data_IF_205339815378
#
_entry.id   IF_205339815378
#
_cell.length_a   1.000
_cell.length_b   1.000
_cell.length_c   1.000
_cell.angle_alpha   90.00
_cell.angle_beta   90.00
_cell.angle_gamma   90.00
#
_symmetry.space_group_name_H-M   'P 1'
#
loop_
_entity.id
_entity.type
_entity.pdbx_description
1 polymer ?
#
# COMPACT_ATOMS: atom_id res chain seq x y z
N UNK A 1 -12.61 -18.59 6.63
CA UNK A 1 -12.37 -17.46 6.29
C UNK A 1 -13.63 -16.70 5.64
N UNK A 2 -14.15 -15.60 5.78
CA UNK A 2 -15.44 -15.39 5.20
C UNK A 2 -14.86 -14.84 3.84
N UNK A 3 -15.68 -14.84 3.09
CA UNK A 3 -15.46 -14.78 1.39
C UNK A 3 -15.43 -13.50 1.55
N UNK A 4 -14.05 -12.76 0.91
CA UNK A 4 -14.00 -11.01 0.44
C UNK A 4 -14.26 -10.81 -0.38
N UNK A 5 -15.58 -10.28 -0.02
CA UNK A 5 -16.58 -10.02 -1.93
C UNK A 5 -15.94 -8.75 -2.93
N UNK A 6 -15.20 -8.34 -1.96
CA UNK A 6 -14.87 -6.94 -2.35
C UNK A 6 -13.53 -6.53 -1.61
N UNK A 7 -12.49 -6.05 -2.21
CA UNK A 7 -11.09 -5.45 -1.37
C UNK A 7 -11.89 -3.40 -1.35
N UNK A 8 -11.37 -3.54 0.06
CA UNK A 8 -11.81 -2.41 0.61
C UNK A 8 -10.12 -2.00 0.93
N UNK A 9 -9.81 -0.42 0.35
CA UNK A 9 -8.83 -0.43 0.59
C UNK A 9 -9.27 1.38 1.24
N UNK A 10 -8.83 2.04 2.79
CA UNK A 10 -8.70 2.90 3.05
C UNK A 10 -7.37 3.83 2.56
N UNK A 11 -7.74 5.14 2.51
CA UNK A 11 -6.92 6.23 1.86
C UNK A 11 -7.29 7.56 2.64
N UNK A 12 -6.00 7.85 2.85
CA UNK A 12 -6.00 9.35 3.65
C UNK A 12 -6.20 10.23 3.07
N UNK A 13 -7.27 11.12 3.71
CA UNK A 13 -7.48 12.79 2.70
C UNK A 13 -6.56 13.03 2.30
N UNK A 14 -4.91 13.11 2.88
CA UNK A 14 -4.04 14.23 2.49
C UNK A 14 -3.60 13.16 1.36
N UNK A 15 -3.35 11.98 1.46
CA UNK A 15 -2.88 10.59 0.38
C UNK A 15 -4.13 11.22 -1.21
N UNK A 16 -5.29 10.98 -1.17
CA UNK A 16 -6.06 11.57 -1.73
C UNK A 16 -6.15 12.76 -2.35
N UNK A 17 -6.09 13.97 -1.57
CA UNK A 17 -5.74 14.95 -1.88
C UNK A 17 -4.63 15.86 -1.90
N UNK A 18 -3.78 16.88 -2.52
CA UNK A 18 -3.29 18.02 -2.41
C UNK A 18 -3.83 18.78 -1.21
N UNK A 19 -3.25 18.59 0.35
CA UNK A 19 -3.97 19.55 1.20
C UNK A 19 -2.39 20.59 2.20
N UNK A 20 -1.49 20.66 1.13
CA UNK A 20 -0.02 21.04 1.83
C UNK A 20 -0.39 22.40 2.02
N UNK A 21 -1.21 23.10 1.76
CA UNK A 21 -1.63 25.03 2.08
C UNK A 21 -2.01 24.22 2.89
N UNK A 22 -3.36 23.72 2.69
CA UNK A 22 -4.20 23.85 4.44
C UNK A 22 -3.13 23.43 5.43
N UNK A 23 -2.28 22.06 5.39
CA UNK A 23 -1.19 21.78 6.32
C UNK A 23 -0.53 22.53 6.77
N UNK A 24 0.11 23.48 5.88
CA UNK A 24 1.03 24.31 6.64
C UNK A 24 0.39 25.73 7.28
N UNK A 25 -0.93 25.73 6.97
CA UNK A 25 -1.99 26.90 7.57
C UNK A 25 -1.97 26.41 9.09
N UNK A 26 -2.26 25.07 9.70
CA UNK A 26 -2.70 24.32 10.45
C UNK A 26 -1.38 24.61 11.46
N UNK A 27 0.03 23.88 10.99
CA UNK A 27 1.01 24.03 11.16
C UNK A 27 1.45 25.22 11.93
N UNK A 28 1.53 26.30 10.69
CA UNK A 28 1.55 27.97 11.45
C UNK A 28 0.74 28.59 12.15
N UNK A 29 -0.55 28.39 12.13
CA UNK A 29 -1.73 29.35 12.47
C UNK A 29 -2.71 28.65 13.38
N UNK A 30 -2.40 27.18 13.81
CA UNK A 30 -3.33 26.33 14.61
C UNK A 30 -4.56 26.08 13.53
N UNK A 31 -5.23 25.05 14.62
CA UNK A 31 -6.77 24.36 13.99
C UNK A 31 -7.78 25.67 13.66
N UNK A 32 -7.87 27.02 14.02
CA UNK A 32 -9.27 27.68 13.67
C UNK A 32 -9.08 28.56 12.94
N UNK A 33 -7.73 29.11 12.56
CA UNK A 33 -7.04 29.58 11.05
C UNK A 33 -7.35 28.39 10.20
N UNK A 34 -6.67 27.18 10.38
CA UNK A 34 -7.24 26.05 9.30
C UNK A 34 -8.65 26.22 9.17
N UNK A 35 -9.50 25.63 10.12
CA UNK A 35 -11.03 25.51 9.63
C UNK A 35 -11.50 27.05 8.84
N UNK A 36 -10.97 28.00 9.28
CA UNK A 36 -12.04 28.96 8.34
C UNK A 36 -11.02 28.98 6.94
N UNK A 37 -10.25 28.64 6.36
CA UNK A 37 -9.35 28.69 5.44
C UNK A 37 -9.86 27.88 4.28
N UNK A 38 -10.22 26.49 4.85
CA UNK A 38 -11.08 25.28 4.81
C UNK A 38 -12.60 25.48 4.48
N UNK A 39 -13.05 26.38 5.13
CA UNK A 39 -14.72 26.66 4.43
C UNK A 39 -14.84 27.78 3.72
N UNK A 40 -14.18 28.77 3.67
CA UNK A 40 -13.86 29.58 2.61
C UNK A 40 -13.49 29.18 1.23
N UNK A 41 -12.97 28.21 0.87
CA UNK A 41 -12.72 27.59 0.05
C UNK A 41 -13.19 26.07 -0.46
N UNK A 42 -14.50 26.32 0.37
CA UNK A 42 -15.03 24.95 0.31
C UNK A 42 -15.63 24.68 -1.33
N UNK A 43 -15.99 25.30 -1.94
CA UNK A 43 -16.29 24.79 -3.97
C UNK A 43 -15.17 25.11 -4.08
N UNK A 44 -13.61 25.29 -3.91
CA UNK A 44 -12.77 25.34 -4.32
C UNK A 44 -12.13 23.44 -4.62
N UNK A 45 -12.16 22.62 -6.18
CA UNK A 45 -11.77 21.67 -5.57
C UNK A 45 -10.65 21.67 -5.60
N UNK A 46 -10.22 20.72 -4.30
CA UNK A 46 -8.70 20.38 -4.50
C UNK A 46 -7.83 19.50 -5.58
N UNK A 47 -6.61 19.84 -5.83
CA UNK A 47 -5.81 18.84 -6.45
C UNK A 47 -5.42 17.34 -6.09
N UNK A 48 -5.30 16.64 -7.62
CA UNK A 48 -5.55 15.82 -7.22
C UNK A 48 -3.99 15.31 -6.12
N UNK A 49 -3.80 14.18 -4.82
CA UNK A 49 -2.40 13.85 -4.28
C UNK A 49 -2.09 12.83 -4.57
N UNK A 50 -0.65 12.25 -3.94
CA UNK A 50 -0.07 11.46 -4.57
C UNK A 50 -0.84 9.89 -4.59
N UNK A 51 -2.05 9.37 -4.10
CA UNK A 51 -2.26 8.10 -4.17
C UNK A 51 -3.74 8.29 -4.88
N UNK A 52 -3.72 9.61 -5.97
CA UNK A 52 -5.93 9.86 -6.39
C UNK A 52 -5.35 8.97 -8.19
N UNK A 53 -4.36 8.84 -8.38
CA UNK A 53 -4.01 8.13 -9.56
C UNK A 53 -4.74 6.30 -9.42
N UNK A 54 -3.94 6.22 -8.29
CA UNK A 54 -3.84 5.23 -7.56
C UNK A 54 -5.56 4.25 -7.41
N UNK A 55 -6.27 5.10 -6.36
CA UNK A 55 -7.47 5.53 -6.21
C UNK A 55 -8.38 5.28 -7.68
N UNK A 56 -8.33 5.57 -8.59
CA UNK A 56 -9.06 5.68 -9.32
C UNK A 56 -8.87 4.42 -10.26
N UNK A 57 -7.65 4.17 -10.49
CA UNK A 57 -7.08 2.51 -10.84
C UNK A 57 -8.09 1.55 -10.37
N UNK A 58 -8.38 1.63 -8.72
CA UNK A 58 -8.90 0.69 -7.49
C UNK A 58 -10.69 0.89 -8.25
N UNK A 59 -11.08 2.38 -8.15
CA UNK A 59 -12.38 2.59 -8.56
C UNK A 59 -13.18 1.83 -9.83
N UNK A 60 -12.28 1.95 -11.14
CA UNK A 60 -12.28 1.44 -12.50
C UNK A 60 -12.47 0.05 -12.82
N UNK A 61 -11.73 -0.81 -11.49
CA UNK A 61 -12.26 -2.13 -11.13
C UNK A 61 -13.29 -2.66 -11.23
N UNK A 62 -14.14 -1.50 -11.04
CA UNK A 62 -15.88 -1.69 -10.52
C UNK A 62 -16.54 -1.81 -12.17
N UNK A 63 -15.86 -1.68 -12.93
CA UNK A 63 -16.26 -1.74 -14.05
C UNK A 63 -16.27 -2.55 -14.90
N UNK A 64 -15.95 -3.73 -14.26
CA UNK A 64 -15.42 -5.40 -14.42
C UNK A 64 -16.68 -6.21 -14.48
N UNK A 65 -17.46 -5.63 -13.59
CA UNK A 65 -18.59 -6.75 -12.48
C UNK A 65 -19.40 -5.72 -12.64
N UNK A 66 -20.88 -6.78 -12.06
CA UNK A 66 -21.94 -6.21 -11.84
C UNK A 66 -21.53 -5.45 -10.57
N UNK A 67 -21.41 -6.17 -9.23
CA UNK A 67 -21.45 -5.88 -8.10
C UNK A 67 -19.82 -5.13 -8.29
N UNK A 68 -19.64 -4.17 -7.30
CA UNK A 68 -18.43 -3.47 -6.62
C UNK A 68 -17.53 -4.32 -5.78
N UNK A 69 -16.36 -4.68 -7.00
CA UNK A 69 -15.00 -5.52 -7.21
C UNK A 69 -14.02 -4.44 -5.74
N UNK A 70 -13.68 -3.47 -5.72
CA UNK A 70 -13.54 -2.50 -4.94
C UNK A 70 -14.21 -1.52 -4.47
N UNK A 71 -13.73 -1.21 -2.75
CA UNK A 71 -14.30 0.26 -2.76
C UNK A 71 -13.57 0.77 -1.57
N UNK A 72 -13.23 2.34 -1.45
CA UNK A 72 -12.90 3.31 -1.48
C UNK A 72 -13.04 3.83 0.25
N UNK A 73 -12.26 3.92 0.95
CA UNK A 73 -12.65 4.20 1.89
C UNK A 73 -11.76 5.62 2.42
N UNK A 74 -12.42 6.68 2.84
CA UNK A 74 -11.60 8.01 3.16
C UNK A 74 -11.67 8.30 4.50
N UNK A 75 -10.38 8.06 5.11
CA UNK A 75 -9.86 8.53 6.40
C UNK A 75 -9.25 9.71 6.67
N UNK A 76 -10.19 10.60 7.54
CA UNK A 76 -9.73 12.05 7.91
C UNK A 76 -9.40 12.23 9.02
N UNK A 77 -8.33 13.10 9.42
CA UNK A 77 -8.33 14.17 10.67
C UNK A 77 -8.61 14.83 10.72
N UNK A 78 -9.32 15.63 10.03
CA UNK A 78 -10.04 16.44 9.65
C UNK A 78 -11.75 16.26 10.45
N UNK A 79 -12.08 17.67 10.75
CA UNK A 79 -13.37 17.89 11.24
C UNK A 79 -14.18 17.35 9.89
N UNK A 80 -15.39 16.87 10.21
CA UNK A 80 -16.43 16.54 9.42
C UNK A 80 -16.78 17.82 8.78
N UNK A 81 -16.85 18.97 9.21
CA UNK A 81 -17.33 20.49 9.25
C UNK A 81 -15.95 20.78 7.73
N UNK A 82 -15.09 20.57 8.29
CA UNK A 82 -13.81 20.96 7.44
C UNK A 82 -13.68 20.06 6.04
N UNK A 83 -14.59 18.66 6.28
CA UNK A 83 -14.71 17.37 5.40
C UNK A 83 -15.20 17.69 3.91
N UNK A 84 -16.09 18.87 3.89
CA UNK A 84 -17.19 19.35 3.48
C UNK A 84 -16.23 19.30 2.18
N UNK A 85 -15.46 20.21 2.35
CA UNK A 85 -14.19 20.65 1.36
C UNK A 85 -13.70 19.24 -0.02
N UNK A 86 -13.67 18.53 0.92
CA UNK A 86 -13.05 17.11 0.46
C UNK A 86 -14.42 16.23 0.24
N UNK A 87 -15.65 15.83 0.30
CA UNK A 87 -16.58 15.78 -0.50
C UNK A 87 -16.97 16.25 -1.92
N UNK A 88 -16.75 17.55 -1.80
CA UNK A 88 -17.40 18.46 -3.03
C UNK A 88 -15.93 17.99 -3.90
N UNK A 89 -14.57 17.72 -3.79
CA UNK A 89 -13.23 16.91 -4.55
C UNK A 89 -13.87 16.05 -4.92
N UNK A 90 -14.26 15.44 -4.00
CA UNK A 90 -14.91 13.85 -4.42
C UNK A 90 -15.75 13.75 -5.70
N UNK A 91 -16.70 14.84 -5.81
CA UNK A 91 -17.58 14.94 -6.63
C UNK A 91 -17.26 15.53 -7.92
N UNK A 92 -16.48 16.33 -7.62
CA UNK A 92 -15.95 17.22 -8.73
C UNK A 92 -14.86 16.05 -9.44
N UNK A 93 -14.66 15.46 -9.12
CA UNK A 93 -13.29 14.48 -9.86
C UNK A 93 -13.78 13.13 -10.26
N UNK A 94 -15.34 12.62 -9.52
CA UNK A 94 -16.07 11.99 -10.05
C UNK A 94 -15.79 10.50 -9.77
N UNK A 95 -15.15 10.71 -8.39
CA UNK A 95 -14.68 9.29 -7.28
C UNK A 95 -15.86 8.90 -7.07
N UNK A 96 -16.14 7.54 -6.74
CA UNK A 96 -17.49 6.85 -6.26
C UNK A 96 -16.76 6.35 -4.98
N UNK A 97 -16.90 7.20 -4.09
CA UNK A 97 -16.36 7.25 -2.82
C UNK A 97 -17.43 7.69 -1.66
N UNK A 98 -18.20 6.81 -1.10
CA UNK A 98 -19.47 6.84 -0.35
C UNK A 98 -19.37 6.42 1.03
N UNK A 99 -18.72 6.33 1.50
CA UNK A 99 -18.11 6.53 2.75
C UNK A 99 -16.80 6.95 3.67
N UNK A 100 -16.64 7.69 4.57
CA UNK A 100 -15.32 8.26 5.41
C UNK A 100 -15.58 8.15 7.00
N UNK A 101 -14.44 8.37 7.50
CA UNK A 101 -14.47 8.39 8.55
C UNK A 101 -13.82 10.07 9.33
N UNK A 102 -14.41 11.10 9.38
CA UNK A 102 -13.42 12.00 10.06
C UNK A 102 -13.49 12.51 11.33
N UNK A 103 -12.23 12.45 12.03
CA UNK A 103 -11.62 12.49 13.55
C UNK A 103 -11.08 13.07 14.14
N UNK A 104 -11.34 14.12 13.56
CA UNK A 104 -11.08 15.74 14.29
C UNK A 104 -10.10 16.03 14.88
N UNK A 105 -8.71 15.16 14.54
CA UNK A 105 -7.23 15.63 14.82
C UNK A 105 -6.94 13.76 15.46
N UNK A 106 -7.50 13.27 15.51
CA UNK A 106 -7.10 11.81 16.54
C UNK A 106 -7.08 10.99 14.95
N UNK A 107 -6.00 10.15 15.39
CA UNK A 107 -5.71 9.50 14.36
C UNK A 107 -6.26 8.17 13.88
N UNK A 108 -6.92 8.23 12.30
CA UNK A 108 -8.15 7.43 12.06
C UNK A 108 -8.01 6.22 11.78
N UNK A 109 -6.60 5.09 12.16
CA UNK A 109 -6.56 3.92 12.00
C UNK A 109 -7.09 3.11 12.82
N UNK A 110 -7.88 3.39 13.62
CA UNK A 110 -8.60 2.61 14.44
C UNK A 110 -9.75 2.39 14.05
N UNK A 111 -10.25 3.02 12.78
CA UNK A 111 -12.18 2.62 11.93
C UNK A 111 -11.15 1.75 10.77
N UNK A 112 -9.78 0.98 10.37
CA UNK A 112 -9.59 0.32 9.40
C UNK A 112 -10.25 -1.30 9.77
N UNK A 113 -10.47 -1.45 10.99
CA UNK A 113 -10.76 -2.61 11.54
C UNK A 113 -12.40 -2.83 11.74
N UNK A 114 -12.93 -1.84 11.55
CA UNK A 114 -14.16 -1.69 11.58
C UNK A 114 -15.03 -1.64 10.03
N UNK A 115 -14.16 -0.87 8.83
CA UNK A 115 -14.64 -0.77 8.16
C UNK A 115 -13.99 -2.18 7.03
N UNK A 116 -12.93 -3.06 7.51
CA UNK A 116 -12.78 -4.20 6.82
C UNK A 116 -11.75 -3.67 6.04
N UNK A 117 -11.02 -2.80 6.20
CA UNK A 117 -10.04 -2.10 5.23
C UNK A 117 -9.21 -3.62 5.00
N UNK A 118 -8.52 -3.88 3.88
CA UNK A 118 -7.42 -5.02 3.38
C UNK A 118 -6.00 -3.81 3.70
N UNK A 119 -6.10 -2.86 3.09
CA UNK A 119 -5.21 -1.86 2.86
C UNK A 119 -4.98 -0.47 3.37
N UNK A 120 -4.29 0.07 4.16
CA UNK A 120 -4.61 1.48 4.56
C UNK A 120 -2.79 2.22 3.51
N UNK A 121 -3.74 3.22 3.04
CA UNK A 121 -2.73 4.30 1.89
C UNK A 121 -2.68 5.52 2.83
N UNK A 122 -1.70 6.05 3.50
CA UNK A 122 -1.46 7.60 4.02
C UNK A 122 -0.21 7.84 3.11
N UNK A 123 -0.02 9.70 3.37
CA UNK A 123 1.10 10.24 3.48
C UNK A 123 2.11 10.58 5.36
N UNK A 124 1.23 9.99 6.16
CA UNK A 124 1.40 10.36 8.20
C UNK A 124 1.93 8.98 7.88
N UNK A 125 2.98 8.83 8.10
CA UNK A 125 4.20 7.55 8.31
C UNK A 125 3.53 7.42 10.18
N UNK A 126 3.22 8.22 10.99
CA UNK A 126 2.50 7.46 12.43
C UNK A 126 1.37 6.46 11.98
N UNK A 127 0.69 7.17 11.29
CA UNK A 127 -0.57 6.13 11.07
C UNK A 127 -0.65 4.89 10.37
N UNK A 128 0.50 5.00 9.46
CA UNK A 128 1.13 4.07 8.98
C UNK A 128 1.89 2.99 9.88
N UNK A 129 2.35 3.36 10.92
CA UNK A 129 3.21 2.34 11.67
C UNK A 129 2.09 2.11 12.29
N UNK A 130 1.50 2.90 12.79
CA UNK A 130 0.14 2.20 13.95
C UNK A 130 -0.67 1.10 13.49
N UNK A 131 -1.05 1.11 12.13
CA UNK A 131 -1.93 0.13 11.47
C UNK A 131 -1.14 -1.23 11.27
N UNK A 132 -0.01 -0.89 11.13
CA UNK A 132 1.16 -1.99 10.61
C UNK A 132 0.89 -2.68 11.90
N UNK A 133 1.33 -2.30 13.45
CA UNK A 133 1.04 -2.82 14.71
C UNK A 133 0.12 -3.55 15.24
N UNK A 134 -0.74 -2.78 14.38
CA UNK A 134 -2.19 -3.35 14.95
C UNK A 134 -2.96 -4.56 14.17
N UNK A 135 -1.88 -4.94 13.13
CA UNK A 135 -1.90 -6.36 12.35
C UNK A 135 -2.51 -5.80 10.56
N UNK A 136 -2.59 -4.65 10.30
CA UNK A 136 -3.36 -4.33 8.64
C UNK A 136 -2.10 -4.02 7.87
N UNK A 137 -2.46 -4.57 6.67
CA UNK A 137 -1.54 -3.96 5.38
C UNK A 137 -1.32 -2.60 5.48
N UNK A 138 -0.29 -1.78 5.90
CA UNK A 138 -0.60 -0.42 5.62
C UNK A 138 1.12 0.15 4.98
N UNK A 139 1.21 1.47 4.06
CA UNK A 139 2.00 1.77 3.55
C UNK A 139 2.35 3.41 3.43
N UNK A 140 3.09 4.19 3.63
CA UNK A 140 3.06 5.49 3.31
C UNK A 140 3.71 5.74 2.42
N UNK A 141 2.74 6.51 1.18
CA UNK A 141 3.12 7.10 -0.23
C UNK A 141 4.41 8.05 -0.46
N UNK A 142 5.53 7.79 -0.72
CA UNK A 142 6.40 8.46 -0.66
C UNK A 142 7.18 9.84 -1.71
N UNK A 143 6.07 9.31 -2.59
CA UNK A 143 6.50 10.17 -4.16
C UNK A 143 5.00 10.10 -5.38
N UNK A 144 4.70 11.28 -5.73
CA UNK A 144 3.78 11.57 -6.58
C UNK A 144 4.30 10.44 -8.11
N UNK A 145 3.10 10.14 -8.61
CA UNK A 145 3.71 9.00 -10.14
C UNK A 145 4.30 9.98 -10.96
N UNK A 146 5.77 9.74 -11.80
CA UNK A 146 6.49 10.90 -12.08
C UNK A 146 5.71 10.61 -14.08
N UNK A 147 4.65 9.34 -14.09
CA UNK A 147 4.10 9.40 -15.62
C UNK A 147 3.06 9.55 -14.99
N UNK A 148 2.03 9.72 -15.93
CA UNK A 148 0.29 9.30 -16.25
C UNK A 148 0.62 7.94 -16.66
N UNK A 149 0.52 6.97 -16.47
CA UNK A 149 0.07 5.88 -16.91
C UNK A 149 -0.94 5.70 -17.56
N UNK A 150 -1.28 5.66 -18.79
CA UNK A 150 -2.69 5.42 -19.12
C UNK A 150 -3.15 4.54 -19.65
N UNK A 151 -2.96 3.17 -18.91
CA UNK A 151 -3.48 1.80 -18.83
C UNK A 151 -4.31 1.98 -17.90
N UNK A 152 -5.64 0.95 -18.44
CA UNK A 152 -6.53 1.14 -17.60
C UNK A 152 -6.14 -0.27 -16.64
N UNK A 153 -4.76 -1.46 -16.02
CA UNK A 153 -5.01 -1.83 -15.90
C UNK A 153 -4.26 -1.64 -14.45
N UNK A 154 -4.62 -2.15 -13.33
CA UNK A 154 -3.80 -2.05 -11.98
C UNK A 154 -2.69 -3.09 -11.64
N UNK A 155 -1.71 -2.18 -11.91
CA UNK A 155 -0.50 -3.43 -11.39
C UNK A 155 0.47 -2.89 -10.08
N UNK A 156 0.20 -4.16 -9.46
CA UNK A 156 1.03 -3.98 -7.73
C UNK A 156 2.27 -4.38 -7.44
N UNK A 157 3.04 -4.13 -7.28
CA UNK A 157 4.44 -4.61 -7.09
C UNK A 157 4.85 -5.09 -5.24
N UNK A 158 5.15 -5.64 -5.05
CA UNK A 158 5.63 -6.36 -3.41
C UNK A 158 7.05 -6.56 -3.48
N UNK A 159 7.71 -5.68 -2.92
CA UNK A 159 9.10 -6.63 -1.83
C UNK A 159 8.69 -8.35 -1.37
N UNK A 160 9.57 -8.81 -1.13
CA UNK A 160 9.19 -10.11 -0.54
C UNK A 160 9.32 -10.14 1.11
N UNK A 161 10.68 -10.12 1.61
CA UNK A 161 10.88 -10.28 2.95
C UNK A 161 9.77 -8.95 3.55
N UNK A 162 9.66 -8.86 4.91
CA UNK A 162 9.06 -7.95 5.57
C UNK A 162 7.71 -7.37 5.12
N UNK A 163 7.72 -7.75 3.87
CA UNK A 163 6.19 -7.18 3.19
C UNK A 163 5.38 -8.28 2.95
N UNK A 164 5.95 -9.02 1.93
CA UNK A 164 4.87 -10.73 1.83
C UNK A 164 5.02 -11.63 2.75
N UNK A 165 6.35 -11.24 3.14
CA UNK A 165 6.75 -12.71 4.18
C UNK A 165 7.35 -12.09 5.26
N UNK A 166 6.89 -12.89 6.49
CA UNK A 166 7.68 -12.05 7.29
C UNK A 166 9.48 -11.52 7.71
N UNK A 167 9.68 -11.13 8.32
CA UNK A 167 10.98 -10.92 8.57
C UNK A 167 12.00 -11.52 9.15
N UNK A 168 11.80 -12.83 9.28
CA UNK A 168 12.36 -14.04 10.09
C UNK A 168 13.92 -14.46 8.89
N UNK A 169 13.46 -14.28 7.57
CA UNK A 169 15.06 -14.46 7.02
C UNK A 169 16.04 -13.49 6.91
N UNK A 170 15.03 -11.50 7.12
CA UNK A 170 15.97 -10.88 7.15
C UNK A 170 16.60 -10.78 8.40
N UNK A 171 15.70 -11.36 9.49
CA UNK A 171 16.77 -11.44 10.92
C UNK A 171 17.94 -11.99 10.67
N UNK A 172 17.95 -13.78 9.77
CA UNK A 172 19.09 -14.45 10.19
C UNK A 172 20.43 -14.05 9.02
N UNK A 173 19.78 -12.91 8.00
CA UNK A 173 20.50 -12.22 7.06
C UNK A 173 21.39 -11.16 8.18
N UNK A 174 20.53 -9.97 8.86
CA UNK A 174 21.69 -9.55 9.32
C UNK A 174 21.92 -9.63 10.61
N UNK A 175 21.63 -11.24 11.30
CA UNK A 175 22.63 -11.71 12.49
C UNK A 175 24.01 -12.74 12.08
N UNK A 176 23.78 -13.56 10.87
CA UNK A 176 24.24 -14.59 10.38
C UNK A 176 25.35 -14.22 9.49
N UNK A 177 24.51 -12.97 8.30
CA UNK A 177 24.64 -12.86 6.87
C UNK A 177 24.76 -14.21 5.99
N UNK A 178 25.24 -13.73 4.57
CA UNK A 178 24.51 -14.24 3.29
C UNK A 178 24.59 -15.76 3.62
N UNK A 179 25.85 -16.26 4.14
CA UNK A 179 26.15 -17.54 3.80
C UNK A 179 25.49 -18.62 4.62
N UNK A 180 24.54 -18.27 6.15
CA UNK A 180 24.02 -19.05 6.86
C UNK A 180 22.27 -19.04 6.28
N UNK A 181 21.98 -17.45 5.73
CA UNK A 181 20.23 -16.69 4.87
C UNK A 181 20.79 -18.05 4.01
N UNK A 182 21.36 -18.56 2.93
CA UNK A 182 21.74 -19.27 1.92
C UNK A 182 21.14 -20.59 2.46
N UNK A 183 22.17 -21.12 3.62
CA UNK A 183 21.60 -22.53 4.20
C UNK A 183 20.82 -23.07 4.48
N UNK A 184 19.99 -22.00 5.20
CA UNK A 184 18.58 -21.52 5.75
C UNK A 184 17.68 -21.95 4.76
N UNK A 185 17.64 -21.63 3.76
CA UNK A 185 16.91 -21.69 3.04
C UNK A 185 16.94 -22.49 1.56
N UNK A 186 17.70 -23.14 2.10
CA UNK A 186 17.96 -24.37 1.38
C UNK A 186 17.28 -25.74 1.74
N UNK A 187 17.97 -25.46 3.54
CA UNK A 187 17.25 -26.61 4.54
C UNK A 187 15.89 -26.31 4.82
N UNK A 188 15.52 -25.28 4.80
CA UNK A 188 13.93 -24.79 4.85
C UNK A 188 12.93 -24.78 3.04
N UNK A 189 13.31 -25.19 1.98
CA UNK A 189 12.66 -25.29 0.91
C UNK A 189 11.25 -25.17 1.03
N UNK A 190 11.09 -26.60 1.83
CA UNK A 190 9.80 -27.44 1.61
C UNK A 190 8.83 -26.33 2.92
N UNK A 191 9.39 -26.04 3.46
CA UNK A 191 8.58 -25.33 4.58
C UNK A 191 8.47 -23.61 4.12
N UNK A 192 6.81 -23.42 4.19
CA UNK A 192 6.34 -21.79 3.62
C UNK A 192 6.92 -21.13 4.52
N UNK A 193 6.87 -19.95 3.91
CA UNK A 193 7.72 -18.67 4.56
C UNK A 193 6.48 -18.08 5.36
N UNK A 194 6.47 -17.92 6.54
CA UNK A 194 5.63 -17.11 7.34
C UNK A 194 4.86 -15.85 6.82
N UNK A 195 3.58 -15.19 6.86
CA UNK A 195 3.28 -14.48 5.97
C UNK A 195 3.56 -13.00 6.69
N UNK A 196 3.84 -11.86 5.95
CA UNK A 196 4.01 -10.61 6.43
C UNK A 196 2.82 -9.94 6.21
N UNK A 197 3.09 -8.42 6.72
CA UNK A 197 1.30 -7.53 6.54
C UNK A 197 1.08 -7.71 5.61
N UNK A 198 1.05 -7.77 4.46
CA UNK A 198 0.85 -7.38 2.93
C UNK A 198 -0.03 -9.02 2.73
N UNK A 199 0.33 -10.15 3.08
CA UNK A 199 -0.66 -11.84 2.59
C UNK A 199 -2.16 -11.55 2.81
N UNK A 200 -2.93 -10.97 3.61
CA UNK A 200 -4.34 -10.25 3.37
C UNK A 200 -4.73 -9.97 2.63
N UNK A 201 -3.85 -8.70 1.70
CA UNK A 201 -4.14 -7.97 0.78
C UNK A 201 -3.70 -8.52 -0.63
N UNK A 202 -2.54 -9.35 -0.57
CA UNK A 202 -2.34 -10.18 -1.16
C UNK A 202 -3.24 -11.41 -1.41
N UNK A 203 -4.30 -12.09 -1.08
CA UNK A 203 -4.91 -12.32 -0.88
C UNK A 203 -6.31 -12.19 -1.39
N UNK A 204 -6.86 -10.93 -1.06
CA UNK A 204 -7.72 -10.29 -1.37
C UNK A 204 -7.93 -9.81 -2.83
N UNK A 205 -6.69 -9.10 -3.17
CA UNK A 205 -6.70 -9.00 -4.89
C UNK A 205 -6.45 -10.30 -5.62
N UNK A 206 -5.85 -11.57 -5.00
CA UNK A 206 -6.29 -13.10 -5.55
C UNK A 206 -7.55 -13.38 -6.15
N UNK A 207 -8.39 -13.04 -4.82
CA UNK A 207 -9.57 -13.48 -5.02
C UNK A 207 -10.76 -12.70 -5.63
N UNK A 208 -9.80 -11.65 -6.33
CA UNK A 208 -10.63 -10.82 -7.28
C UNK A 208 -10.14 -11.20 -9.20
N UNK A 209 -8.94 -11.44 -8.54
CA UNK A 209 -8.53 -11.93 -10.06
C UNK A 209 -8.99 -13.43 -10.20
N UNK A 210 -8.92 -14.17 -9.50
CA UNK A 210 -9.75 -15.49 -10.35
C UNK A 210 -11.53 -15.37 -10.15
N UNK A 211 -12.09 -14.34 -10.01
CA UNK A 211 -13.05 -13.96 -10.12
C UNK A 211 -13.88 -13.53 -11.84
N UNK A 212 -12.35 -12.89 -12.01
CA UNK A 212 -12.19 -12.12 -13.31
C UNK A 212 -11.90 -13.51 -14.60
N UNK A 213 -12.53 -13.86 -15.60
CA UNK A 213 -11.62 -14.88 -16.68
C UNK A 213 -11.83 -13.50 -17.95
N UNK A 214 -10.38 -12.88 -18.00
CA UNK A 214 -10.84 -11.96 -18.37
C UNK A 214 -8.86 -11.63 -19.52
N UNK A 215 -8.66 -11.25 -20.59
CA UNK A 215 -7.65 -11.27 -21.46
C UNK A 215 -7.64 -9.88 -22.13
N UNK A 216 -6.60 -8.60 -21.66
CA UNK A 216 -5.26 -8.80 -20.87
C UNK A 216 -6.28 -8.61 -19.05
N UNK A 217 -5.93 -9.53 -18.03
CA UNK A 217 -6.08 -9.03 -16.69
C UNK A 217 -6.18 -7.93 -16.27
N UNK A 218 -7.49 -7.46 -14.99
CA UNK A 218 -7.48 -6.00 -15.12
C UNK A 218 -6.57 -5.96 -13.60
N UNK A 219 -6.01 -6.72 -12.96
CA UNK A 219 -5.08 -6.42 -11.89
C UNK A 219 -3.99 -7.33 -12.32
N UNK A 220 -2.65 -7.52 -12.62
CA UNK A 220 -1.65 -7.74 -12.29
C UNK A 220 -1.00 -7.37 -10.71
N UNK A 221 -0.05 -8.22 -10.55
CA UNK A 221 0.84 -8.67 -9.07
C UNK A 221 2.03 -8.98 -9.52
N UNK A 222 3.06 -8.70 -8.94
CA UNK A 222 4.45 -8.29 -9.31
C UNK A 222 5.39 -9.27 -7.90
N UNK A 223 6.08 -10.01 -7.54
CA UNK A 223 7.41 -9.85 -6.52
C UNK A 223 8.01 -9.64 -7.03
N UNK A 224 8.97 -8.53 -6.37
CA UNK A 224 10.34 -8.14 -6.65
C UNK A 224 11.57 -8.01 -5.45
N UNK A 225 11.94 -9.08 -5.88
CA UNK A 225 12.90 -9.37 -4.52
C UNK A 225 14.16 -9.24 -4.51
N UNK A 226 14.97 -8.88 -3.81
CA UNK A 226 16.35 -9.48 -3.53
C UNK A 226 17.13 -10.65 -3.74
N UNK A 227 16.24 -11.62 -3.16
CA UNK A 227 16.47 -13.11 -3.36
C UNK A 227 17.40 -13.39 -4.27
N UNK A 228 17.76 -14.57 -4.76
CA UNK A 228 18.63 -14.97 -5.97
C UNK A 228 18.70 -16.47 -5.38
N UNK A 229 18.57 -17.44 -6.96
CA UNK A 229 18.79 -18.60 -6.83
C UNK A 229 19.89 -19.15 -5.94
N UNK A 230 19.68 -19.76 -4.80
CA UNK A 230 18.74 -20.67 -4.59
C UNK A 230 17.77 -20.75 -3.47
N UNK A 231 17.47 -19.22 -3.21
CA UNK A 231 16.32 -19.39 -2.25
C UNK A 231 15.27 -18.99 -2.73
N UNK A 232 15.14 -18.65 -4.06
CA UNK A 232 13.80 -19.03 -5.28
C UNK A 232 12.87 -20.14 -4.97
N UNK A 233 13.49 -21.09 -4.65
CA UNK A 233 12.50 -22.60 -4.36
C UNK A 233 11.34 -22.26 -2.68
N UNK A 234 11.90 -21.95 -1.97
CA UNK A 234 11.05 -21.40 -0.84
C UNK A 234 9.88 -20.84 -1.16
N UNK A 235 10.35 -19.55 -1.92
CA UNK A 235 9.80 -18.48 -2.61
C UNK A 235 7.92 -19.00 -3.05
N UNK A 236 8.64 -19.88 -4.20
CA UNK A 236 7.75 -20.10 -4.94
C UNK A 236 6.36 -21.41 -4.16
N UNK A 237 7.60 -22.12 -3.42
CA UNK A 237 6.67 -23.33 -2.98
C UNK A 237 5.80 -22.53 -1.82
N UNK A 238 6.00 -21.69 -1.22
CA UNK A 238 5.11 -20.44 -0.13
C UNK A 238 4.00 -20.25 -0.99
N UNK A 239 4.23 -19.17 -2.92
CA UNK A 239 2.89 -18.85 -2.97
C UNK A 239 1.80 -19.99 -3.30
N UNK A 240 2.80 -21.14 -3.46
CA UNK A 240 1.91 -22.30 -4.17
C UNK A 240 1.28 -23.13 -2.99
N UNK A 241 1.63 -22.95 -1.62
CA UNK A 241 0.94 -23.56 -0.24
C UNK A 241 -0.32 -22.20 0.02
N UNK A 242 0.00 -21.23 -0.10
CA UNK A 242 -0.95 -20.18 0.39
C UNK A 242 -2.09 -19.80 -1.23
N UNK A 243 -2.07 -20.96 -1.87
CA UNK A 243 -2.78 -20.77 -3.45
C UNK A 243 -2.92 -19.30 -3.79
N UNK A 244 -1.82 -18.93 -3.93
CA UNK A 244 -1.74 -17.51 -4.81
C UNK A 244 -1.22 -17.06 -5.64
N UNK A 245 -2.06 -17.09 -6.82
CA UNK A 245 -1.31 -16.25 -7.87
C UNK A 245 -0.62 -14.92 -8.13
N UNK A 246 0.59 -15.01 -8.46
CA UNK A 246 1.35 -13.87 -9.17
C UNK A 246 1.77 -13.84 -9.93
N UNK A 247 1.55 -12.93 -11.03
CA UNK A 247 1.55 -12.62 -12.55
C UNK A 247 3.32 -12.64 -12.99
N UNK A 248 3.92 -11.70 -12.18
CA UNK A 248 5.80 -11.83 -12.15
C UNK A 248 6.45 -12.12 -10.83
N UNK A 249 7.57 -12.77 -11.14
CA UNK A 249 8.27 -13.07 -9.79
C UNK A 249 9.93 -12.53 -10.10
N UNK A 250 10.44 -11.77 -9.90
CA UNK A 250 11.51 -11.26 -9.77
C UNK A 250 12.77 -11.48 -8.77
N UNK A 251 13.97 -11.85 -9.38
CA UNK A 251 14.55 -12.51 -8.07
C UNK A 251 16.30 -11.54 -8.51
N UNK A 252 15.86 -10.42 -8.23
CA UNK A 252 17.16 -9.70 -8.75
C UNK A 252 18.42 -9.78 -7.79
N UNK A 253 18.75 -10.61 -6.81
CA UNK A 253 20.08 -10.50 -6.56
C UNK A 253 20.90 -9.63 -6.07
N UNK A 254 19.90 -8.74 -5.56
CA UNK A 254 20.61 -7.08 -5.00
C UNK A 254 21.00 -6.60 -6.19
N UNK A 255 20.30 -6.77 -7.45
CA UNK A 255 20.09 -5.32 -8.63
C UNK A 255 19.49 -4.95 -8.00
N UNK A 256 19.35 -3.23 -8.45
CA UNK A 256 18.35 -2.05 -7.94
C UNK A 256 16.83 -2.54 -8.87
N UNK A 257 16.03 -2.16 -8.07
CA UNK A 257 14.34 -2.43 -8.46
C UNK A 257 13.87 -1.67 -9.38
N UNK A 258 14.27 -0.41 -9.82
CA UNK A 258 13.81 0.52 -9.87
C UNK A 258 13.50 0.72 -11.86
N UNK A 259 14.57 -0.20 -12.63
CA UNK A 259 14.14 -0.55 -14.03
C UNK A 259 13.07 -1.41 -13.96
N UNK A 260 12.99 -2.40 -13.29
CA UNK A 260 12.46 -3.57 -13.16
C UNK A 260 10.64 -3.47 -13.35
N UNK A 261 10.39 -2.51 -11.95
CA UNK A 261 9.60 -2.10 -11.94
C UNK A 261 8.94 -1.21 -12.98
N UNK A 262 9.95 -0.33 -13.49
CA UNK A 262 9.54 0.63 -14.41
C UNK A 262 9.06 -0.39 -15.88
N UNK A 263 9.83 -1.35 -15.87
CA UNK A 263 9.53 -2.30 -17.33
C UNK A 263 8.07 -3.29 -17.10
N UNK A 264 7.79 -3.22 -15.58
CA UNK A 264 6.54 -3.91 -15.32
C UNK A 264 5.53 -2.77 -15.36
N UNK A 265 5.83 -1.85 -15.75
CA UNK A 265 4.86 -0.56 -15.37
C UNK A 265 4.11 -0.67 -14.34
N UNK A 266 4.56 -0.64 -12.76
CA UNK A 266 3.95 -0.30 -11.33
C UNK A 266 3.43 0.54 -11.29
N UNK A 267 2.08 0.80 -11.25
CA UNK A 267 1.20 1.73 -10.46
C UNK A 267 2.10 1.92 -8.77
N UNK A 268 2.15 0.88 -8.15
CA UNK A 268 2.71 1.62 -6.69
C UNK A 268 3.20 0.18 -6.68
N UNK A 269 4.67 0.20 -5.85
CA UNK A 269 5.48 -0.59 -5.43
C UNK A 269 5.61 -0.46 -3.52
N UNK A 270 5.63 -1.73 -3.07
CA UNK A 270 5.64 -1.91 -1.79
C UNK A 270 7.11 -2.36 -1.47
N UNK A 271 7.58 -1.41 -0.33
CA UNK A 271 9.11 -2.24 -0.02
C UNK A 271 9.55 -1.62 1.30
N UNK A 272 9.76 -2.44 2.67
CA UNK A 272 9.98 -2.03 3.74
C UNK A 272 11.53 -1.62 4.31
N UNK A 273 12.19 -0.71 2.91
CA UNK A 273 13.44 -0.48 2.76
C UNK A 273 13.02 1.21 2.36
N UNK A 274 13.43 2.16 3.12
CA UNK A 274 13.05 3.90 2.84
C UNK A 274 13.76 3.79 1.51
N UNK A 275 15.26 3.18 1.51
CA UNK A 275 16.66 3.59 0.74
C UNK A 275 15.94 3.15 -1.00
N UNK A 276 15.37 1.98 -0.79
CA UNK A 276 14.55 0.67 -1.93
C UNK A 276 13.38 1.86 -2.81
N UNK A 277 12.57 2.40 -1.57
CA UNK A 277 11.16 3.37 -2.31
C UNK A 277 12.00 4.51 -2.53
N UNK A 278 12.90 5.23 -1.93
CA UNK A 278 13.39 6.93 -2.76
C UNK A 278 14.36 6.10 -4.09
N UNK A 279 15.11 5.24 -3.92
CA UNK A 279 15.64 4.76 -5.43
C UNK A 279 14.34 4.14 -6.55
N UNK A 280 13.00 3.71 -6.12
CA UNK A 280 11.88 3.17 -6.78
C UNK A 280 10.97 4.74 -7.32
N UNK A 281 10.91 5.78 -6.63
CA UNK A 281 10.18 6.95 -6.52
C UNK A 281 10.75 7.79 -8.10
N UNK A 282 12.14 7.16 -8.51
CA UNK A 282 12.17 8.23 -9.28
C UNK A 282 11.75 7.29 -10.20
N UNK A 283 10.84 6.13 -10.60
CA UNK A 283 10.40 5.32 -12.13
C UNK A 283 8.99 5.31 -11.78
N UNK A 284 8.40 4.88 -10.30
CA UNK A 284 6.62 4.68 -10.03
C UNK A 284 6.37 5.31 -8.55
N UNK A 285 5.41 4.97 -8.54
CA UNK A 285 5.01 5.65 -7.06
C UNK A 285 5.21 4.40 -5.91
N UNK A 286 6.32 4.70 -5.24
CA UNK A 286 6.58 3.86 -4.08
C UNK A 286 6.31 4.45 -2.63
N UNK A 287 5.68 2.59 -1.78
CA UNK A 287 5.16 3.39 -0.83
C UNK A 287 5.97 2.28 0.05
N UNK A 288 6.28 3.26 1.20
CA UNK A 288 7.28 2.36 2.69
C UNK A 288 6.18 2.04 3.52
N UNK A 289 6.78 0.68 3.53
CA UNK A 289 5.89 -0.48 5.04
C UNK A 289 6.99 -0.24 5.97
N UNK A 290 7.26 0.72 6.71
CA UNK A 290 7.87 0.69 7.95
C UNK A 290 7.57 -0.58 8.88
N UNK A 291 8.03 -2.04 8.47
CA UNK A 291 7.89 -3.15 9.21
C UNK A 291 9.48 -4.12 9.26
N UNK A 292 9.14 -4.73 10.22
CA UNK A 292 10.41 -6.04 10.33
C UNK A 292 11.42 -5.52 10.65
N UNK A 293 12.84 -5.84 11.13
CA UNK A 293 14.07 -5.33 12.31
C UNK A 293 14.86 -4.19 11.49
N UNK A 294 14.57 -3.99 10.38
CA UNK A 294 14.89 -2.58 9.47
C UNK A 294 14.61 -1.42 9.50
N UNK A 295 13.04 -1.33 10.36
CA UNK A 295 12.37 -0.50 10.90
C UNK A 295 12.22 -0.39 13.07
N UNK A 296 13.45 -1.11 13.22
CA UNK A 296 12.94 -0.93 14.80
C UNK A 296 13.86 0.38 14.84
N UNK A 297 12.94 1.38 15.98
CA UNK A 297 13.78 2.76 16.40
C UNK A 297 15.27 1.92 17.64
N UNK A 298 16.25 2.45 18.01
CA UNK A 298 17.20 1.97 19.02
C UNK A 298 16.88 2.08 20.27
N UNK A 299 15.92 0.85 20.88
CA UNK A 299 15.90 0.53 22.08
C UNK A 299 14.75 0.01 22.23
N UNK A 300 13.71 -0.08 21.43
CA UNK A 300 12.35 -0.82 21.61
C UNK A 300 12.68 -2.64 21.25
N UNK A 301 12.77 -3.29 22.20
CA UNK A 301 12.63 -4.55 22.59
C UNK A 301 11.55 -4.65 22.52
N UNK A 302 10.71 -5.57 21.76
CA UNK A 302 9.23 -6.16 21.79
C UNK A 302 9.77 -7.41 22.22
N UNK A 303 8.59 -7.74 23.32
CA UNK A 303 8.30 -8.59 24.55
C UNK A 303 8.91 -9.72 23.68
#
# INVERSE_FOLDING_TARGET
MPEHRKLVVAVSSRALFDLDQSHEIFEQQGKAAFCRYQIAHEDEPLAPGYGFALVKKFLELNNYADEPLAEIILLSQNSADTGLRIFNSIEHHGLDISRAAFTSGVSPYHYIAAFGAHLFLSINATDVANALAAGYAAATILSKPTQQQSQSQLKIAFDGDSVLFSDDSERIYQQHGLAQFTANERSQAKMPLPGGPFKPFLNALHHIQSRLDREPPPIRTALVTARAAPAHERVVRTLRAWDVRIDEALFLGGMPKGEFLKAFGADIFFDDQKGHCESAAQHVTAAHVPHGIANQKPGEKTP
#
